data_IF_853423832528
#
_entry.id   IF_853423832528
#
_cell.length_a   1.000
_cell.length_b   1.000
_cell.length_c   1.000
_cell.angle_alpha   90.00
_cell.angle_beta   90.00
_cell.angle_gamma   90.00
#
_symmetry.space_group_name_H-M   'P 1'
#
loop_
_entity.id
_entity.type
_entity.pdbx_description
1 polymer ?
#
# COMPACT_ATOMS: atom_id res chain seq x y z
N UNK A 1 -13.18 3.31 -15.38
CA UNK A 1 -12.89 2.96 -14.01
C UNK A 1 -11.81 1.57 -13.96
N UNK A 2 -10.67 1.49 -13.61
CA UNK A 2 -9.88 0.75 -13.26
C UNK A 2 -9.63 0.03 -11.68
N UNK A 3 -10.66 -0.87 -12.30
CA UNK A 3 -10.78 -2.03 -10.91
C UNK A 3 -9.21 -2.56 -10.11
N UNK A 4 -9.24 -1.35 -9.30
CA UNK A 4 -7.88 -2.50 -8.26
C UNK A 4 -8.15 -3.07 -7.52
N UNK A 5 -6.93 -4.11 -7.18
CA UNK A 5 -6.99 -4.81 -5.81
C UNK A 5 -6.67 -3.87 -4.56
N UNK A 6 -7.74 -3.75 -3.54
CA UNK A 6 -7.47 -2.58 -2.22
C UNK A 6 -6.43 -3.49 -1.57
N UNK A 7 -5.32 -3.00 -0.49
CA UNK A 7 -5.24 -3.33 0.48
C UNK A 7 -5.35 -3.10 1.44
N UNK A 8 -6.17 -3.74 2.40
CA UNK A 8 -6.20 -3.98 3.81
C UNK A 8 -5.17 -4.21 4.46
N UNK A 9 -4.93 -3.30 5.42
CA UNK A 9 -3.34 -3.27 5.73
C UNK A 9 -4.28 -3.66 8.03
N UNK A 10 -5.37 -3.72 7.90
CA UNK A 10 -6.05 -3.78 9.37
C UNK A 10 -7.20 -5.32 9.35
N UNK A 11 -6.43 -6.03 8.54
CA UNK A 11 -7.10 -7.32 8.37
C UNK A 11 -6.59 -8.06 9.46
N UNK A 12 -7.49 -8.25 10.45
CA UNK A 12 -7.35 -9.24 11.53
C UNK A 12 -7.40 -10.62 11.18
N UNK A 13 -6.06 -11.52 11.82
CA UNK A 13 -6.02 -12.79 12.05
C UNK A 13 -5.70 -13.06 10.26
N UNK A 14 -5.09 -11.88 9.89
CA UNK A 14 -3.79 -12.30 8.43
C UNK A 14 -2.69 -13.18 8.99
N UNK A 15 -1.89 -12.61 10.07
CA UNK A 15 -0.90 -12.93 10.60
C UNK A 15 -1.19 -13.45 12.51
N UNK A 16 -0.45 -13.80 13.05
CA UNK A 16 -0.55 -14.11 14.66
C UNK A 16 -1.48 -12.82 14.83
N UNK A 17 -2.42 -12.53 16.29
CA UNK A 17 -3.74 -12.22 16.27
C UNK A 17 -3.80 -10.45 15.47
N UNK A 18 -2.82 -10.16 15.22
CA UNK A 18 -2.69 -8.35 14.31
C UNK A 18 -1.10 -8.45 13.98
N UNK A 19 -1.12 -7.89 12.52
CA UNK A 19 0.09 -7.01 12.55
C UNK A 19 0.56 -5.83 13.35
N UNK A 20 -0.54 -5.17 13.78
CA UNK A 20 -0.20 -4.19 15.09
C UNK A 20 0.74 -4.83 15.79
N UNK A 21 0.14 -5.75 16.47
CA UNK A 21 0.96 -6.76 17.56
C UNK A 21 2.41 -6.98 17.13
N UNK A 22 2.71 -6.80 16.25
CA UNK A 22 4.48 -7.04 16.04
C UNK A 22 4.70 -5.96 15.27
N UNK A 23 4.15 -5.21 14.65
CA UNK A 23 5.20 -3.89 14.26
C UNK A 23 4.74 -2.83 15.18
N UNK A 24 6.19 -2.07 15.34
CA UNK A 24 5.88 -0.95 16.39
C UNK A 24 5.40 0.56 16.33
N UNK A 25 4.94 0.68 16.91
CA UNK A 25 4.38 2.70 16.43
C UNK A 25 5.10 3.46 15.45
N UNK A 26 6.42 3.57 15.95
CA UNK A 26 7.21 3.81 15.34
C UNK A 26 8.47 3.29 13.94
N UNK A 27 7.69 2.19 13.80
CA UNK A 27 8.42 1.29 12.45
C UNK A 27 8.11 2.02 11.21
N UNK A 28 9.36 2.11 10.45
CA UNK A 28 9.38 3.19 9.15
C UNK A 28 8.30 2.70 7.96
N UNK A 29 8.03 1.25 8.05
CA UNK A 29 7.04 1.21 7.11
C UNK A 29 5.38 1.57 7.33
N UNK A 30 5.19 2.34 8.72
CA UNK A 30 4.10 3.09 9.19
C UNK A 30 4.04 4.29 8.71
N UNK A 31 5.56 4.63 9.03
CA UNK A 31 5.59 6.21 8.28
C UNK A 31 5.38 6.61 6.51
N UNK A 32 6.17 5.59 6.19
CA UNK A 32 5.87 5.65 4.73
C UNK A 32 4.92 5.14 4.09
N UNK A 33 3.72 4.57 4.57
CA UNK A 33 2.24 4.35 4.42
C UNK A 33 1.64 5.72 4.70
N UNK A 34 1.84 6.19 5.68
CA UNK A 34 0.86 7.50 6.17
C UNK A 34 1.65 8.79 5.26
N UNK A 35 3.12 8.90 5.01
CA UNK A 35 3.45 9.75 3.74
C UNK A 35 2.77 9.48 2.35
N UNK A 36 2.63 8.20 1.68
CA UNK A 36 2.45 7.85 0.68
C UNK A 36 0.83 8.33 0.64
N UNK A 37 0.09 8.09 1.48
CA UNK A 37 -1.40 8.24 1.75
C UNK A 37 -2.29 9.88 1.79
N UNK A 38 -0.73 10.81 1.80
CA UNK A 38 -0.72 12.15 1.75
C UNK A 38 -0.53 12.85 0.19
N UNK A 39 -0.74 11.75 -1.00
CA UNK A 39 0.33 12.15 -1.99
C UNK A 39 -1.04 12.22 -3.35
N UNK A 40 -1.17 13.14 -4.13
CA UNK A 40 -1.89 13.06 -5.03
C UNK A 40 -1.85 11.97 -5.89
N UNK A 41 -2.43 10.69 -5.81
CA UNK A 41 -2.07 10.01 -7.32
C UNK A 41 -2.72 9.67 -8.50
N UNK A 42 -3.40 10.70 -8.52
CA UNK A 42 -4.69 10.56 -9.79
C UNK A 42 -3.83 10.39 -11.57
N UNK A 43 -3.03 11.45 -11.07
CA UNK A 43 -1.92 10.73 -12.51
C UNK A 43 -1.46 9.77 -12.44
N UNK A 44 -1.05 8.95 -11.72
CA UNK A 44 -0.83 7.61 -11.73
C UNK A 44 -1.73 6.47 -12.00
N UNK A 45 -3.02 6.56 -11.68
CA UNK A 45 -4.07 6.03 -11.66
C UNK A 45 -4.77 5.96 -12.58
N UNK A 46 -5.18 7.23 -13.14
CA UNK A 46 -5.59 7.30 -14.92
C UNK A 46 -4.67 6.69 -16.09
N UNK A 47 -3.66 5.66 -15.58
CA UNK A 47 -2.55 5.38 -16.75
C UNK A 47 -2.89 4.49 -16.96
N UNK A 48 -3.87 4.24 -15.94
CA UNK A 48 -4.24 1.95 -15.50
C UNK A 48 -5.10 2.56 -16.64
N UNK A 49 -5.14 1.45 -18.06
CA UNK A 49 -5.78 1.31 -19.30
C UNK A 49 -6.69 -0.07 -18.66
N UNK A 50 -6.22 -1.27 -17.58
CA UNK A 50 -7.06 -1.94 -17.27
C UNK A 50 -7.04 -3.16 -18.35
N UNK A 51 -5.84 -3.33 -18.48
CA UNK A 51 -5.45 -4.65 -19.34
C UNK A 51 -4.86 -5.84 -18.83
N UNK A 52 -5.44 -6.82 -18.99
CA UNK A 52 -4.66 -7.74 -18.37
C UNK A 52 -5.40 -8.38 -16.69
N UNK A 53 -4.27 -9.03 -16.00
CA UNK A 53 -5.02 -8.99 -14.55
C UNK A 53 -5.31 -7.92 -13.84
N UNK A 54 -6.08 -7.82 -12.55
CA UNK A 54 -6.37 -6.75 -11.75
C UNK A 54 -5.16 -6.10 -11.18
N UNK A 55 -4.77 -4.97 -11.67
CA UNK A 55 -3.73 -4.23 -11.02
C UNK A 55 -4.14 -3.97 -9.30
N UNK A 56 -2.77 -4.48 -8.89
CA UNK A 56 -3.12 -3.86 -7.36
C UNK A 56 -2.99 -1.73 -7.62
N UNK A 57 -3.70 -1.06 -6.67
CA UNK A 57 -3.04 0.23 -6.40
C UNK A 57 -2.04 0.57 -6.18
N UNK A 58 -1.83 1.67 -7.14
CA UNK A 58 -0.75 2.20 -6.75
C UNK A 58 0.30 2.99 -5.79
N UNK A 59 -0.67 3.24 -5.18
CA UNK A 59 -0.09 3.82 -3.35
C UNK A 59 0.42 2.53 -2.74
N UNK A 60 -0.21 1.06 -2.99
CA UNK A 60 0.94 0.08 -2.54
C UNK A 60 1.84 -0.38 -2.77
N UNK A 61 1.67 -0.28 -4.18
CA UNK A 61 2.97 -0.56 -4.87
C UNK A 61 4.52 0.58 -4.60
N UNK A 62 3.81 1.84 -4.34
CA UNK A 62 4.76 3.09 -4.08
C UNK A 62 5.38 2.67 -3.00
N UNK A 63 4.45 2.23 -2.03
CA UNK A 63 5.09 2.04 -0.70
C UNK A 63 5.56 1.00 -0.05
N UNK A 64 5.33 -0.61 -1.11
CA UNK A 64 6.87 -0.92 -1.37
C UNK A 64 7.81 -0.53 -1.80
N UNK A 65 7.82 0.18 -2.79
CA UNK A 65 9.21 0.40 -3.40
C UNK A 65 9.69 1.53 -2.51
N UNK A 66 9.55 2.47 -2.22
CA UNK A 66 10.03 3.23 -1.13
C UNK A 66 10.66 2.68 -0.05
N UNK A 67 9.61 2.16 0.78
CA UNK A 67 10.47 0.84 1.53
C UNK A 67 11.74 0.33 1.77
N UNK A 68 11.44 -0.45 0.29
CA UNK A 68 12.96 -1.46 0.03
C UNK A 68 13.73 -0.72 -0.20
N UNK A 69 13.82 0.57 -0.78
CA UNK A 69 15.12 1.40 -0.59
C UNK A 69 15.26 2.44 0.41
N UNK A 70 14.62 2.29 1.60
CA UNK A 70 14.85 3.16 2.71
C UNK A 70 15.79 2.22 3.65
N UNK A 71 16.13 0.77 3.56
CA UNK A 71 16.77 0.21 4.30
C UNK A 71 18.39 0.12 3.84
#
# INVERSE_FOLDING_TARGET
>A
MSNFILTDRKTDYLLPPSVDDWLTQDHLARFVVEVIDGLDLSRLTRQYAGRGSKAHHPATLLAILVYGYST
#
